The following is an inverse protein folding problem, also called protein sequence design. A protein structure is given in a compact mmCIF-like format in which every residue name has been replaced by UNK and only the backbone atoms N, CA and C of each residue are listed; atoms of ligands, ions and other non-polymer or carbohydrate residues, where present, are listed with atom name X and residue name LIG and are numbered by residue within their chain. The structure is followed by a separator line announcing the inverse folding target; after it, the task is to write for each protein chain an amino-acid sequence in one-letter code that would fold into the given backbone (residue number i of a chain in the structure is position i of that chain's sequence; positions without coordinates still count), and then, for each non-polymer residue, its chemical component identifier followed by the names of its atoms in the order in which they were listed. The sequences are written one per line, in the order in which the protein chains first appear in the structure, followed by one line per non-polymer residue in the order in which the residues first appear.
data_IF_990733734146
#
_entry.id   IF_990733734146
#
_cell.length_a   1.000
_cell.length_b   1.000
_cell.length_c   1.000
_cell.angle_alpha   90.00
_cell.angle_beta   90.00
_cell.angle_gamma   90.00
#
_symmetry.space_group_name_H-M   'P 1'
#
loop_
_entity.id
_entity.type
_entity.pdbx_description
1 polymer ?
#
# COMPACT_ATOMS: atom_id res chain seq x y z
N UNK A 1 -34.90 6.56 78.09
CA UNK A 1 -34.79 7.52 77.23
C UNK A 1 -33.64 7.47 76.32
N UNK A 2 -33.84 6.53 75.42
CA UNK A 2 -32.90 5.79 74.23
C UNK A 2 -32.77 6.75 73.49
N UNK A 3 -31.62 7.39 73.14
CA UNK A 3 -31.00 8.25 71.94
C UNK A 3 -30.45 6.91 70.48
N UNK A 4 -31.65 6.91 69.65
CA UNK A 4 -30.92 6.14 68.35
C UNK A 4 -30.11 7.44 68.06
N UNK A 5 -28.64 6.68 67.75
CA UNK A 5 -27.99 7.87 66.25
C UNK A 5 -27.78 6.90 65.29
N UNK A 6 -28.73 7.96 64.69
CA UNK A 6 -28.77 7.16 63.04
C UNK A 6 -27.12 7.87 62.48
N UNK A 7 -26.47 7.00 61.79
CA UNK A 7 -25.08 7.60 60.80
C UNK A 7 -25.73 6.83 59.84
N UNK A 8 -25.57 8.31 58.88
CA UNK A 8 -25.38 8.76 57.88
C UNK A 8 -24.60 8.02 57.03
N UNK A 9 -24.71 7.05 56.11
CA UNK A 9 -23.52 6.34 55.41
C UNK A 9 -23.17 7.33 54.08
N UNK A 10 -22.45 8.19 53.79
CA UNK A 10 -22.51 8.83 52.42
C UNK A 10 -21.50 7.74 51.88
N UNK A 11 -22.65 7.21 50.76
CA UNK A 11 -21.77 6.47 49.62
C UNK A 11 -21.36 7.16 48.83
N UNK A 12 -20.17 7.66 48.69
CA UNK A 12 -19.76 8.55 47.57
C UNK A 12 -18.83 7.03 46.52
N UNK A 13 -19.95 7.24 45.38
CA UNK A 13 -19.82 6.60 43.90
C UNK A 13 -18.84 7.33 43.24
N UNK A 14 -17.40 6.68 43.58
CA UNK A 14 -16.26 6.65 42.61
C UNK A 14 -16.81 6.21 41.39
N UNK A 15 -17.09 7.00 40.70
CA UNK A 15 -17.67 7.03 38.69
C UNK A 15 -15.92 7.10 37.92
N UNK A 16 -15.76 5.72 37.97
CA UNK A 16 -13.97 6.10 37.14
C UNK A 16 -14.21 5.90 35.62
N UNK A 17 -14.54 7.59 35.83
CA UNK A 17 -14.73 7.73 34.47
C UNK A 17 -13.17 7.32 33.35
N UNK A 18 -12.77 6.05 33.05
CA UNK A 18 -12.58 5.89 32.10
C UNK A 18 -12.34 6.08 30.61
N UNK A 19 -11.21 7.44 30.97
CA UNK A 19 -10.92 8.18 29.43
C UNK A 19 -10.48 7.47 28.83
N UNK A 20 -11.27 6.38 27.53
CA UNK A 20 -10.96 6.08 26.60
C UNK A 20 -9.41 6.69 25.77
N UNK A 21 -8.48 6.73 25.95
CA UNK A 21 -7.95 7.24 24.92
C UNK A 21 -8.10 7.06 23.64
N UNK A 22 -8.60 7.94 23.55
CA UNK A 22 -9.24 8.02 21.42
C UNK A 22 -7.72 7.81 21.15
N UNK A 23 -7.92 7.00 19.94
CA UNK A 23 -6.27 6.72 19.21
C UNK A 23 -6.24 7.71 18.10
N UNK A 24 -5.54 8.71 18.31
CA UNK A 24 -5.56 9.84 16.78
C UNK A 24 -4.36 9.45 16.13
N UNK A 25 -4.93 9.28 14.77
CA UNK A 25 -4.12 8.68 13.47
C UNK A 25 -3.23 9.80 12.96
N UNK A 26 -1.59 10.07 12.61
CA UNK A 26 -0.84 10.27 12.73
C UNK A 26 -1.60 12.05 11.63
N UNK A 27 -1.12 12.87 11.53
CA UNK A 27 -1.38 13.55 10.07
C UNK A 27 -0.14 13.85 9.60
N UNK A 28 -0.03 13.61 8.18
CA UNK A 28 0.80 13.15 6.87
C UNK A 28 0.32 14.55 6.33
N UNK A 29 1.61 15.24 5.54
CA UNK A 29 1.16 16.03 4.76
C UNK A 29 1.65 15.80 3.09
N UNK A 30 0.62 15.43 1.78
CA UNK A 30 0.30 14.96 1.05
C UNK A 30 0.36 15.88 -0.21
N UNK A 31 1.69 16.15 -0.96
CA UNK A 31 1.74 17.31 -1.77
C UNK A 31 2.16 16.83 -3.19
N UNK A 32 1.85 14.83 -2.92
CA UNK A 32 2.84 13.99 -4.11
C UNK A 32 1.37 13.19 -5.34
N UNK A 33 0.52 13.45 -4.69
CA UNK A 33 -0.48 12.63 -5.65
C UNK A 33 -2.18 13.34 -5.35
N UNK A 34 -2.84 12.78 -6.30
CA UNK A 34 -4.40 13.25 -5.30
C UNK A 34 -5.43 12.64 -6.37
N UNK A 35 -6.55 12.73 -6.28
CA UNK A 35 -8.13 12.26 -6.90
C UNK A 35 -7.80 12.59 -8.50
N UNK A 36 -7.77 11.47 -9.12
CA UNK A 36 -7.91 11.39 -11.00
C UNK A 36 -6.80 11.30 -11.45
N UNK A 37 -5.69 10.95 -10.64
CA UNK A 37 -4.63 10.41 -10.90
C UNK A 37 -4.59 8.98 -11.70
N UNK A 38 -4.00 8.72 -12.48
CA UNK A 38 -3.59 7.24 -13.18
C UNK A 38 -2.18 7.34 -14.11
N UNK A 39 -1.76 5.64 -13.61
CA UNK A 39 -0.48 5.68 -13.99
C UNK A 39 -0.31 4.46 -14.82
N UNK A 40 -0.12 4.14 -16.20
CA UNK A 40 0.47 2.89 -16.85
C UNK A 40 1.54 2.55 -16.66
N UNK A 41 1.86 1.28 -16.95
CA UNK A 41 3.01 0.32 -16.80
C UNK A 41 3.13 -0.75 -17.40
N UNK A 42 4.17 -0.89 -18.15
CA UNK A 42 4.32 -2.19 -19.14
C UNK A 42 4.80 -3.41 -18.19
N UNK A 43 4.68 -4.55 -18.15
CA UNK A 43 5.20 -5.58 -17.12
C UNK A 43 5.89 -6.35 -18.51
N UNK A 44 7.42 -6.63 -17.78
CA UNK A 44 8.41 -7.30 -18.81
C UNK A 44 9.05 -8.57 -17.95
N UNK A 45 8.90 -9.57 -18.53
CA UNK A 45 9.43 -10.63 -18.11
C UNK A 45 10.97 -11.17 -19.13
N UNK A 46 11.93 -10.72 -18.67
CA UNK A 46 13.38 -10.85 -18.97
C UNK A 46 13.46 -9.28 -20.65
N UNK A 47 13.80 -9.54 -21.72
CA UNK A 47 12.98 -8.81 -22.79
C UNK A 47 11.67 -8.90 -23.64
N UNK A 48 10.78 -9.45 -22.83
CA UNK A 48 9.18 -9.94 -23.11
C UNK A 48 8.61 -9.35 -22.85
N UNK A 49 7.67 -8.05 -23.39
CA UNK A 49 6.66 -7.79 -22.71
C UNK A 49 5.71 -8.96 -22.54
N UNK A 50 5.00 -8.89 -21.32
CA UNK A 50 4.47 -10.04 -20.61
C UNK A 50 2.39 -9.46 -20.41
N UNK A 51 2.68 -8.29 -19.90
CA UNK A 51 1.37 -7.79 -19.85
C UNK A 51 1.18 -6.38 -19.33
N UNK A 52 0.49 -5.56 -18.39
CA UNK A 52 0.33 -4.36 -18.74
C UNK A 52 -0.36 -3.92 -17.07
N UNK A 53 0.06 -2.95 -16.02
CA UNK A 53 -0.65 -2.66 -14.98
C UNK A 53 -0.67 -1.10 -15.35
N UNK A 54 -1.99 -1.28 -13.89
CA UNK A 54 -2.49 0.41 -14.52
C UNK A 54 -2.92 1.11 -13.01
N UNK A 55 -2.35 1.73 -12.25
CA UNK A 55 -2.57 2.16 -11.04
C UNK A 55 -3.59 3.29 -10.66
N UNK A 56 -4.65 3.58 -10.31
CA UNK A 56 -5.77 4.82 -10.27
C UNK A 56 -6.37 5.39 -8.90
N UNK A 57 -6.38 6.75 -8.66
CA UNK A 57 -7.15 7.36 -8.01
C UNK A 57 -8.11 7.91 -8.31
N UNK A 58 -9.49 6.89 -7.48
CA UNK A 58 -10.99 7.75 -7.82
C UNK A 58 -10.66 9.23 -8.09
N UNK A 59 -11.67 9.67 -8.93
CA UNK A 59 -11.76 11.36 -8.37
C UNK A 59 -12.55 12.00 -7.92
N UNK A 60 -13.07 10.81 -6.58
CA UNK A 60 -14.21 10.88 -6.00
C UNK A 60 -13.39 10.61 -4.44
N UNK A 61 -14.28 11.71 -3.17
CA UNK A 61 -13.15 11.22 -1.75
C UNK A 61 -14.39 10.47 -1.49
N UNK A 62 -14.18 9.48 -0.62
CA UNK A 62 -14.99 8.21 -0.33
C UNK A 62 -15.23 9.17 1.67
N UNK A 63 -15.98 8.00 2.00
CA UNK A 63 -15.97 8.32 3.33
C UNK A 63 -16.05 6.83 4.10
N UNK A 64 -14.95 6.33 4.89
CA UNK A 64 -14.65 5.08 5.55
C UNK A 64 -14.31 5.34 7.04
N UNK A 65 -14.73 5.05 7.99
CA UNK A 65 -15.00 4.82 9.00
C UNK A 65 -15.21 6.61 9.67
N UNK A 66 -16.08 7.06 9.17
CA UNK A 66 -16.23 8.51 9.06
C UNK A 66 -15.12 9.55 8.95
N UNK A 67 -14.22 9.12 7.86
CA UNK A 67 -12.95 9.54 7.69
C UNK A 67 -12.71 10.06 5.86
N UNK A 68 -12.25 11.10 5.88
CA UNK A 68 -12.27 11.02 3.87
C UNK A 68 -11.07 10.11 3.76
N UNK A 69 -11.21 9.50 2.49
CA UNK A 69 -10.44 8.30 2.24
C UNK A 69 -10.39 8.14 0.38
N UNK A 70 -9.21 8.08 0.10
CA UNK A 70 -9.04 8.07 -1.29
C UNK A 70 -9.13 6.77 -1.74
N UNK A 71 -9.56 6.43 -2.81
CA UNK A 71 -9.57 4.85 -3.44
C UNK A 71 -9.11 4.90 -4.75
N UNK A 72 -7.97 3.86 -4.25
CA UNK A 72 -6.67 3.36 -5.18
C UNK A 72 -7.23 2.02 -5.11
N UNK A 73 -6.95 1.88 -6.83
CA UNK A 73 -6.99 0.70 -7.71
C UNK A 73 -5.69 0.79 -8.62
N UNK A 74 -5.07 -0.75 -8.51
CA UNK A 74 -3.73 -0.81 -9.05
C UNK A 74 -4.58 -2.34 -9.64
N UNK A 75 -4.77 -2.52 -11.31
CA UNK A 75 -4.78 -3.68 -12.20
C UNK A 75 -3.47 -3.84 -12.95
N UNK A 76 -3.33 -5.46 -13.13
CA UNK A 76 -2.70 -6.37 -13.68
C UNK A 76 -3.62 -6.89 -14.47
N UNK A 77 -2.75 -7.15 -15.58
CA UNK A 77 -3.41 -7.90 -16.97
C UNK A 77 -2.30 -8.94 -17.72
N UNK A 78 -2.09 -10.01 -18.12
CA UNK A 78 -1.56 -10.46 -19.01
C UNK A 78 -1.75 -10.04 -20.49
N UNK A 79 -0.98 -9.74 -21.34
CA UNK A 79 -1.18 -9.70 -23.13
C UNK A 79 -0.44 -11.02 -23.84
N UNK A 80 -0.45 -10.63 -25.32
CA UNK A 80 -0.22 -11.28 -26.11
C UNK A 80 -0.16 -13.07 -25.76
N UNK A 81 0.96 -13.55 -26.48
CA UNK A 81 1.14 -14.92 -26.20
C UNK A 81 1.13 -15.66 -25.13
N UNK A 82 1.50 -14.86 -23.90
CA UNK A 82 1.66 -15.05 -22.52
C UNK A 82 0.03 -15.12 -22.03
N UNK A 83 -0.65 -14.83 -22.60
CA UNK A 83 -2.34 -14.56 -22.15
C UNK A 83 -2.85 -15.81 -22.20
N UNK A 84 -2.69 -16.72 -23.21
CA UNK A 84 -2.51 -17.90 -23.86
C UNK A 84 -1.87 -18.71 -23.12
N UNK A 85 -0.76 -18.90 -22.62
CA UNK A 85 -0.60 -19.92 -21.62
C UNK A 85 -0.87 -19.67 -20.47
N UNK A 86 -0.76 -18.57 -19.52
CA UNK A 86 -1.65 -18.51 -18.27
C UNK A 86 -2.08 -16.87 -18.46
N UNK A 87 -3.56 -17.02 -18.37
CA UNK A 87 -4.37 -15.99 -18.15
C UNK A 87 -4.30 -15.09 -16.92
N UNK A 88 -3.67 -13.46 -16.53
CA UNK A 88 -3.89 -13.50 -15.34
C UNK A 88 -4.87 -11.81 -15.92
N UNK A 89 -5.40 -11.65 -14.72
CA UNK A 89 -6.38 -10.39 -14.83
C UNK A 89 -7.07 -10.11 -12.97
N UNK A 90 -5.65 -9.46 -12.38
CA UNK A 90 -6.26 -9.19 -11.06
C UNK A 90 -6.56 -8.06 -10.51
N UNK A 91 -6.78 -7.42 -9.79
CA UNK A 91 -7.37 -6.27 -9.22
C UNK A 91 -6.79 -6.63 -7.59
N UNK A 92 -6.23 -5.26 -7.45
CA UNK A 92 -5.94 -5.18 -5.69
C UNK A 92 -6.82 -3.33 -5.51
N UNK A 93 -6.98 -3.40 -4.55
CA UNK A 93 -7.49 -1.78 -4.15
C UNK A 93 -7.73 -1.81 -2.50
N UNK A 94 -7.48 -0.12 -2.56
CA UNK A 94 -7.66 0.26 -0.98
C UNK A 94 -8.51 1.21 -1.05
N UNK A 95 -8.90 1.39 0.30
CA UNK A 95 -9.46 2.89 0.45
C UNK A 95 -8.39 3.29 1.84
N UNK A 96 -7.46 4.16 1.15
CA UNK A 96 -7.02 4.93 2.10
C UNK A 96 -6.88 6.83 3.09
N UNK A 97 -7.07 6.90 3.98
CA UNK A 97 -6.93 8.14 5.04
C UNK A 97 -6.47 8.78 3.96
N UNK A 98 -6.66 10.13 4.20
CA UNK A 98 -6.44 11.25 3.48
C UNK A 98 -5.45 12.00 4.28
N UNK A 99 -5.41 12.18 5.39
CA UNK A 99 -4.67 13.29 6.73
C UNK A 99 -3.68 12.18 6.70
N UNK A 100 -3.64 10.63 7.27
CA UNK A 100 -3.38 9.85 8.40
C UNK A 100 -2.42 8.86 7.15
N UNK A 101 -2.86 8.69 5.96
CA UNK A 101 -2.33 8.06 4.97
C UNK A 101 -2.58 5.92 5.23
N UNK A 102 -2.84 6.17 6.10
CA UNK A 102 -3.05 4.45 6.63
C UNK A 102 -4.64 4.09 5.76
N UNK A 103 -4.06 2.72 5.38
CA UNK A 103 -5.45 1.73 5.18
C UNK A 103 -6.77 1.37 5.84
N UNK A 104 -7.69 2.11 5.45
CA UNK A 104 -9.34 1.54 6.55
C UNK A 104 -9.86 0.29 5.56
N UNK A 105 -9.79 -0.15 4.61
CA UNK A 105 -10.15 -1.25 3.61
C UNK A 105 -9.03 -1.46 2.75
N UNK A 106 -8.57 -2.98 2.17
CA UNK A 106 -8.17 -3.16 0.96
C UNK A 106 -8.79 -4.27 0.57
N UNK A 107 -8.98 -4.45 -0.66
CA UNK A 107 -9.52 -5.84 -1.38
C UNK A 107 -8.09 -6.10 -2.59
N UNK A 108 -8.33 -7.55 -2.87
CA UNK A 108 -7.68 -7.82 -4.05
C UNK A 108 -8.65 -8.95 -4.62
N UNK A 109 -8.83 -9.06 -6.07
CA UNK A 109 -9.61 -9.93 -6.91
C UNK A 109 -8.93 -10.72 -7.96
N UNK A 110 -8.42 -11.73 -7.06
CA UNK A 110 -7.07 -12.04 -8.03
C UNK A 110 -7.48 -13.39 -8.75
N UNK A 111 -7.04 -13.56 -10.23
CA UNK A 111 -7.37 -14.35 -11.57
C UNK A 111 -6.16 -14.64 -12.30
N UNK A 112 -5.19 -15.74 -12.01
CA UNK A 112 -4.36 -16.04 -12.60
C UNK A 112 -4.63 -17.58 -12.91
N UNK A 113 -4.75 -17.68 -14.20
CA UNK A 113 -4.99 -19.18 -15.08
C UNK A 113 -6.22 -20.07 -14.10
N UNK A 114 -5.98 -20.43 -13.63
CA UNK A 114 -7.28 -21.61 -12.86
C UNK A 114 -7.53 -20.92 -11.48
N UNK A 115 -6.63 -19.87 -10.50
CA UNK A 115 -6.48 -19.69 -9.46
C UNK A 115 -7.55 -18.29 -9.25
N UNK A 116 -8.75 -18.60 -8.55
CA UNK A 116 -9.11 -17.73 -7.78
C UNK A 116 -9.02 -17.18 -6.23
N UNK A 117 -9.06 -16.09 -6.21
CA UNK A 117 -9.12 -14.92 -4.72
C UNK A 117 -9.67 -14.06 -4.70
N UNK A 118 -10.89 -13.98 -3.72
CA UNK A 118 -11.42 -12.06 -3.70
C UNK A 118 -11.49 -12.06 -2.26
N UNK A 119 -10.63 -11.49 -1.76
CA UNK A 119 -10.58 -11.22 -0.44
C UNK A 119 -10.56 -9.67 0.08
N UNK A 120 -11.01 -9.50 1.43
CA UNK A 120 -11.62 -8.51 2.07
C UNK A 120 -10.91 -8.10 2.45
N UNK A 121 -10.09 -7.06 3.37
CA UNK A 121 -9.40 -6.88 4.71
C UNK A 121 -9.92 -5.25 5.14
N UNK A 122 -10.56 -5.63 6.24
CA UNK A 122 -10.71 -4.37 7.14
C UNK A 122 -9.87 -3.92 8.12
N UNK A 123 -9.39 -2.52 8.46
CA UNK A 123 -8.22 -2.44 9.22
C UNK A 123 -9.13 -1.54 10.65
N UNK A 124 -8.84 -2.24 11.69
CA UNK A 124 -9.50 -1.25 13.09
C UNK A 124 -8.24 -0.55 13.39
N UNK A 125 -7.86 0.61 13.13
CA UNK A 125 -6.63 1.21 13.88
C UNK A 125 -6.85 1.86 15.24
N UNK A 126 -7.82 1.42 15.73
CA UNK A 126 -7.77 1.95 17.52
C UNK A 126 -8.02 0.81 18.29
N UNK A 127 -7.88 -0.28 17.91
CA UNK A 127 -7.47 -1.87 18.40
C UNK A 127 -6.30 -2.85 17.66
N UNK A 128 -6.19 -1.98 16.95
CA UNK A 128 -4.50 -2.68 16.04
C UNK A 128 -4.90 -4.19 15.55
N UNK A 129 -6.30 -4.22 15.08
CA UNK A 129 -6.92 -5.25 14.30
C UNK A 129 -6.92 -5.22 12.84
N UNK A 130 -6.41 -6.24 12.31
CA UNK A 130 -7.42 -6.75 10.74
C UNK A 130 -8.44 -7.70 10.39
N UNK A 131 -9.10 -7.34 9.90
CA UNK A 131 -10.13 -8.37 10.16
C UNK A 131 -10.15 -9.11 8.13
N UNK A 132 -9.78 -10.28 7.88
CA UNK A 132 -9.80 -10.72 6.76
C UNK A 132 -10.91 -11.93 6.07
N UNK A 133 -11.39 -11.20 5.43
CA UNK A 133 -12.58 -12.17 4.79
C UNK A 133 -12.38 -12.46 3.27
N UNK A 134 -12.23 -14.38 2.90
CA UNK A 134 -12.42 -14.73 1.92
C UNK A 134 -13.61 -14.88 1.41
N UNK A 135 -13.87 -14.72 0.11
CA UNK A 135 -15.16 -14.89 -0.63
C UNK A 135 -15.40 -16.65 -1.12
N UNK A 136 -15.98 -17.26 -0.61
CA UNK A 136 -15.87 -19.04 -0.98
C UNK A 136 -16.40 -19.08 -2.18
N UNK A 137 -15.67 -19.92 -3.19
CA UNK A 137 -15.82 -19.58 -4.27
C UNK A 137 -17.23 -20.16 -4.85
N UNK A 138 -17.75 -21.61 -3.74
CA UNK A 138 -18.89 -21.85 -4.16
C UNK A 138 -20.28 -21.52 -4.01
N UNK A 139 -20.13 -20.93 -2.75
CA UNK A 139 -21.42 -20.12 -2.38
C UNK A 139 -21.52 -19.25 -2.60
N UNK A 140 -20.29 -18.03 -3.14
CA UNK A 140 -20.04 -16.56 -3.83
C UNK A 140 -20.36 -15.63 -2.50
N UNK A 141 -20.47 -16.31 -1.53
CA UNK A 141 -20.68 -15.49 0.12
C UNK A 141 -18.86 -15.29 0.66
N UNK A 142 -18.85 -14.57 1.41
CA UNK A 142 -17.76 -14.07 2.59
C UNK A 142 -18.03 -15.21 3.76
N UNK A 143 -16.77 -15.95 3.92
CA UNK A 143 -16.83 -16.94 4.88
C UNK A 143 -16.16 -15.43 6.34
N UNK A 144 -16.35 -16.43 6.86
CA UNK A 144 -16.20 -15.77 8.63
C UNK A 144 -15.14 -15.44 8.52
N UNK A 145 -15.32 -14.31 9.55
CA UNK A 145 -13.71 -12.92 9.34
C UNK A 145 -12.60 -13.82 9.88
N UNK A 146 -11.16 -13.83 9.66
CA UNK A 146 -10.27 -14.24 10.26
C UNK A 146 -9.66 -12.47 10.82
N UNK A 147 -9.43 -12.91 12.79
CA UNK A 147 -8.91 -11.31 12.89
C UNK A 147 -7.26 -11.57 13.01
N UNK A 148 -6.57 -10.63 12.69
CA UNK A 148 -5.04 -10.67 13.20
C UNK A 148 -4.38 -9.20 13.40
N UNK A 149 -3.44 -9.48 14.47
CA UNK A 149 -3.35 -8.08 15.52
C UNK A 149 -2.27 -7.52 14.16
N UNK A 150 -2.36 -6.16 13.91
CA UNK A 150 -1.28 -5.94 13.53
C UNK A 150 -0.60 -4.38 14.11
N UNK A 151 0.40 -4.06 13.20
CA UNK A 151 0.76 -2.65 14.08
C UNK A 151 0.21 -1.21 14.12
N UNK A 152 0.56 -0.21 15.00
CA UNK A 152 -0.02 0.77 14.68
C UNK A 152 0.44 1.79 13.52
N UNK A 153 -0.47 2.16 12.88
CA UNK A 153 -0.54 2.98 11.44
C UNK A 153 -0.38 2.03 10.26
N UNK A 154 -0.85 0.69 10.20
CA UNK A 154 -0.40 -0.31 9.15
C UNK A 154 -0.86 -0.07 8.30
N UNK A 155 -0.57 -0.15 6.69
CA UNK A 155 -1.27 -0.19 5.63
C UNK A 155 -1.17 -1.70 4.83
N UNK A 156 -1.65 -1.68 4.27
CA UNK A 156 -2.03 -2.66 2.88
C UNK A 156 -0.21 -2.47 1.79
N UNK A 157 -0.81 -3.20 0.83
CA UNK A 157 0.31 -2.66 -0.60
C UNK A 157 0.14 -2.09 -0.95
N UNK A 158 -1.38 -1.74 -1.40
CA UNK A 158 -1.26 -0.19 -2.26
C UNK A 158 -1.13 0.89 -1.55
N UNK A 159 -1.38 0.95 -0.06
CA UNK A 159 -1.25 1.98 0.86
C UNK A 159 0.20 2.31 1.09
N UNK A 160 1.15 1.58 1.39
CA UNK A 160 2.59 1.13 1.44
C UNK A 160 3.35 1.99 0.06
N UNK A 161 3.11 1.87 -1.09
CA UNK A 161 2.92 2.63 -2.25
C UNK A 161 2.78 3.85 -2.74
N UNK A 162 1.92 4.25 -2.04
CA UNK A 162 1.01 5.75 -1.66
C UNK A 162 2.29 6.45 -0.49
N UNK A 163 2.43 5.80 0.88
CA UNK A 163 3.40 6.44 1.71
C UNK A 163 4.72 6.34 1.29
N UNK A 164 5.10 5.83 0.64
CA UNK A 164 6.66 5.46 0.17
C UNK A 164 6.78 6.97 -0.64
N UNK A 165 5.35 7.59 -1.21
CA UNK A 165 5.79 8.93 -2.28
C UNK A 165 5.67 10.16 -1.28
N UNK A 166 5.62 9.94 0.15
CA UNK A 166 5.52 11.35 0.46
C UNK A 166 6.23 11.24 1.74
N UNK A 167 7.09 10.42 1.46
CA UNK A 167 8.72 10.50 2.14
C UNK A 167 9.62 11.41 1.64
N UNK A 168 10.48 11.81 2.36
CA UNK A 168 11.31 13.27 2.56
C UNK A 168 12.68 12.85 2.14
N UNK A 169 12.90 12.21 0.91
CA UNK A 169 14.21 11.95 0.61
C UNK A 169 15.33 12.60 0.49
N UNK A 170 14.93 13.85 0.32
CA UNK A 170 15.82 14.42 0.62
C UNK A 170 16.72 15.10 1.98
N UNK A 171 16.10 14.68 2.50
CA UNK A 171 16.57 14.26 4.06
C UNK A 171 17.08 12.97 4.17
N UNK A 172 17.59 12.47 3.78
CA UNK A 172 18.55 10.93 3.80
C UNK A 172 19.82 11.29 2.77
N UNK A 173 20.51 10.21 3.84
CA UNK A 173 21.58 9.61 2.80
C UNK A 173 21.80 8.80 2.32
N UNK A 174 22.44 8.16 1.32
CA UNK A 174 22.65 7.29 0.22
C UNK A 174 22.88 5.93 1.60
N UNK A 175 22.20 5.33 1.84
CA UNK A 175 22.28 3.99 2.67
C UNK A 175 21.72 3.93 3.86
N UNK A 176 20.78 5.24 3.93
CA UNK A 176 20.35 5.37 5.04
C UNK A 176 18.68 4.47 4.61
N UNK A 177 17.75 3.64 5.49
CA UNK A 177 16.38 2.79 5.63
C UNK A 177 15.42 3.85 6.24
N UNK A 178 14.24 3.32 5.29
CA UNK A 178 12.86 3.64 5.85
C UNK A 178 12.32 2.52 6.47
N UNK A 179 11.67 2.13 7.12
CA UNK A 179 10.76 1.54 7.45
C UNK A 179 9.15 1.25 7.09
N UNK A 180 8.83 0.44 6.76
CA UNK A 180 7.17 0.93 6.66
C UNK A 180 6.32 -0.57 6.87
N UNK A 181 5.65 0.15 8.27
CA UNK A 181 4.85 -1.43 8.74
C UNK A 181 3.54 -1.66 7.65
N UNK A 182 3.58 -2.67 7.38
CA UNK A 182 2.52 -3.55 6.34
C UNK A 182 1.87 -4.67 7.15
N UNK A 183 0.71 -4.94 6.19
CA UNK A 183 -0.18 -6.18 5.99
C UNK A 183 -0.51 -7.02 4.93
N UNK A 184 -0.11 -8.29 4.48
CA UNK A 184 -0.18 -8.86 3.33
C UNK A 184 0.00 -10.40 3.95
N UNK A 185 -0.76 -11.12 3.19
CA UNK A 185 -1.13 -12.88 3.73
C UNK A 185 -1.56 -13.21 5.20
N UNK A 186 -1.88 -12.77 5.62
CA UNK A 186 -2.30 -12.80 7.01
C UNK A 186 -1.56 -12.35 8.23
N UNK A 187 -0.17 -11.57 7.34
CA UNK A 187 0.71 -11.16 8.24
C UNK A 187 1.01 -9.96 8.11
N UNK A 188 1.48 -9.16 9.68
CA UNK A 188 2.34 -7.91 9.20
C UNK A 188 3.68 -8.03 9.44
N UNK A 189 3.96 -7.21 8.74
CA UNK A 189 5.46 -7.02 8.49
C UNK A 189 6.11 -5.55 8.52
N UNK A 190 7.58 -5.62 8.66
CA UNK A 190 7.96 -4.28 8.37
C UNK A 190 8.84 -4.19 7.67
N UNK A 191 8.53 -3.63 6.29
CA UNK A 191 9.24 -3.54 5.13
C UNK A 191 9.94 -2.16 5.27
N UNK A 192 11.30 -2.29 5.10
CA UNK A 192 12.99 -2.16 4.97
C UNK A 192 13.06 -1.85 3.95
N UNK A 193 13.35 -0.40 3.44
CA UNK A 193 13.81 0.17 2.17
C UNK A 193 15.48 1.05 2.23
N UNK A 194 15.99 0.55 1.33
CA UNK A 194 17.39 1.21 1.63
C UNK A 194 17.53 2.37 0.88
N UNK A 195 17.65 3.73 0.88
CA UNK A 195 17.58 4.57 -0.05
C UNK A 195 19.12 4.56 -0.67
N UNK A 196 19.14 3.90 -1.93
CA UNK A 196 20.58 3.63 -2.95
C UNK A 196 21.01 5.42 -3.81
N UNK A 197 20.91 6.36 -3.32
CA UNK A 197 20.81 7.67 -3.72
C UNK A 197 19.92 7.72 -4.91
N UNK A 198 20.53 8.56 -6.53
CA UNK A 198 19.93 9.11 -7.41
C UNK A 198 20.62 8.55 -8.83
N UNK A 199 19.76 8.18 -9.86
CA UNK A 199 19.73 7.52 -10.84
C UNK A 199 18.94 8.23 -12.06
N UNK A 200 19.76 8.29 -12.78
CA UNK A 200 18.66 9.03 -14.38
C UNK A 200 18.30 7.50 -15.53
N UNK A 201 17.29 7.43 -15.11
CA UNK A 201 15.97 6.10 -16.08
C UNK A 201 16.03 6.96 -17.45
N UNK A 202 16.08 5.96 -18.86
CA UNK A 202 15.57 6.00 -19.28
C UNK A 202 14.42 5.42 -19.88
N UNK A 203 13.58 5.93 -20.36
CA UNK A 203 12.30 5.61 -20.39
C UNK A 203 11.30 5.76 -21.67
N UNK A 204 10.08 5.24 -21.98
CA UNK A 204 9.06 5.64 -22.76
C UNK A 204 8.81 7.35 -23.09
N UNK A 205 8.64 8.35 -21.94
CA UNK A 205 8.23 9.24 -21.37
C UNK A 205 9.74 9.95 -21.57
N UNK A 206 10.49 9.12 -21.59
CA UNK A 206 11.75 10.13 -21.84
C UNK A 206 13.03 9.90 -21.02
N UNK A 207 14.14 10.83 -19.86
CA UNK A 207 14.97 10.77 -19.41
C UNK A 207 14.38 11.11 -17.92
N UNK A 208 13.95 10.44 -17.20
CA UNK A 208 14.32 10.91 -16.00
C UNK A 208 14.83 10.38 -14.75
N UNK A 209 15.46 11.75 -14.16
CA UNK A 209 15.99 11.76 -12.76
C UNK A 209 14.98 11.05 -11.51
N UNK A 210 15.89 9.82 -11.00
CA UNK A 210 14.88 9.06 -9.81
C UNK A 210 15.55 8.64 -9.08
N UNK A 211 14.95 8.92 -7.65
CA UNK A 211 15.48 8.15 -6.36
C UNK A 211 15.02 6.54 -6.07
N UNK A 212 16.27 5.90 -6.17
CA UNK A 212 16.63 4.62 -6.29
C UNK A 212 16.18 3.75 -4.79
N UNK A 213 15.94 3.13 -4.46
CA UNK A 213 14.95 2.63 -3.59
C UNK A 213 14.96 1.18 -3.51
N UNK A 214 15.94 0.31 -2.47
CA UNK A 214 16.08 -1.57 -2.87
C UNK A 214 15.31 -1.86 -1.50
N UNK A 215 14.19 -2.29 -1.66
CA UNK A 215 13.33 -3.05 -0.46
C UNK A 215 13.91 -4.26 -0.02
N UNK A 216 14.51 -4.41 1.40
CA UNK A 216 15.25 -5.48 1.90
C UNK A 216 13.58 -6.86 1.85
N UNK A 217 13.99 -7.46 1.18
CA UNK A 217 12.66 -8.80 1.04
C UNK A 217 13.15 -9.59 1.79
N UNK A 218 12.14 -10.25 3.12
CA UNK A 218 12.17 -11.71 3.58
C UNK A 218 12.79 -12.70 2.44
N UNK A 219 13.91 -13.89 2.76
CA UNK A 219 14.02 -15.10 2.48
C UNK A 219 12.66 -15.56 1.84
N UNK A 220 12.37 -15.68 0.83
CA UNK A 220 11.75 -16.42 -0.07
C UNK A 220 12.15 -16.97 -1.05
N UNK A 221 10.93 -17.94 -1.88
CA UNK A 221 11.28 -19.05 -3.09
C UNK A 221 11.33 -18.40 -3.92
N UNK A 222 10.98 -17.00 -4.71
CA UNK A 222 10.56 -16.33 -5.93
C UNK A 222 11.53 -15.53 -6.21
N UNK A 223 12.38 -14.97 -5.44
CA UNK A 223 13.42 -13.56 -5.44
C UNK A 223 14.91 -14.76 -4.98
N UNK A 224 15.46 -14.04 -5.68
CA UNK A 224 17.02 -14.08 -6.11
C UNK A 224 17.87 -13.43 -4.78
N UNK A 225 17.82 -13.36 -3.63
CA UNK A 225 18.42 -12.41 -2.31
C UNK A 225 17.77 -11.80 -1.78
N UNK A 226 17.96 -10.87 -0.64
CA UNK A 226 17.97 -9.99 -0.15
C UNK A 226 17.39 -8.70 -0.94
N UNK A 227 18.13 -8.24 -1.52
CA UNK A 227 18.26 -6.88 -2.67
C UNK A 227 17.62 -7.33 -3.96
N UNK A 228 16.90 -8.08 -3.71
CA UNK A 228 16.38 -8.72 -5.31
C UNK A 228 15.47 -7.67 -6.35
N UNK A 229 15.05 -6.78 -5.32
CA UNK A 229 14.32 -5.85 -5.89
C UNK A 229 14.79 -4.35 -5.62
N UNK A 230 14.83 -3.75 -6.93
CA UNK A 230 14.80 -2.51 -7.25
C UNK A 230 13.87 -1.62 -7.84
N UNK A 231 13.43 -0.31 -7.16
CA UNK A 231 12.26 0.47 -7.31
C UNK A 231 12.79 1.68 -7.44
N UNK A 232 12.90 2.94 -8.91
CA UNK A 232 13.18 4.00 -9.40
C UNK A 232 11.82 4.45 -9.16
N UNK A 233 12.03 5.74 -8.19
CA UNK A 233 10.43 6.90 -8.18
C UNK A 233 11.36 8.08 -8.91
N UNK A 234 10.02 8.76 -9.33
CA UNK A 234 10.67 10.19 -9.87
C UNK A 234 11.18 11.05 -8.64
N UNK A 235 12.42 11.83 -8.80
CA UNK A 235 12.89 12.60 -8.67
C UNK A 235 12.23 14.06 -8.14
N UNK A 236 11.07 14.50 -8.23
CA UNK A 236 9.71 15.46 -8.13
C UNK A 236 9.12 15.61 -7.41
N UNK A 237 7.84 16.39 -7.05
CA UNK A 237 7.15 16.28 -6.02
C UNK A 237 5.84 14.98 -6.44
N UNK A 238 6.09 14.54 -7.79
CA UNK A 238 5.10 13.38 -7.27
C UNK A 238 5.30 11.83 -7.22
N UNK A 239 6.99 12.08 -6.80
CA UNK A 239 7.62 10.81 -6.68
C UNK A 239 7.23 9.49 -7.01
N UNK A 240 6.29 9.47 -8.77
CA UNK A 240 6.18 8.12 -8.89
C UNK A 240 6.64 7.15 -9.00
N UNK A 241 6.27 5.42 -9.20
CA UNK A 241 7.07 4.69 -9.92
C UNK A 241 7.28 4.99 -11.02
N UNK A 242 8.88 5.01 -11.64
CA UNK A 242 9.01 5.25 -12.90
C UNK A 242 9.35 3.62 -13.40
N UNK A 243 10.21 3.07 -12.74
CA UNK A 243 10.68 1.56 -12.89
C UNK A 243 11.03 1.13 -11.42
N UNK A 244 10.08 -0.37 -11.39
CA UNK A 244 10.56 -1.35 -10.68
C UNK A 244 11.32 -2.75 -11.42
N UNK A 245 12.70 -2.96 -11.22
CA UNK A 245 13.10 -4.64 -11.13
C UNK A 245 12.99 -5.30 -10.19
N UNK A 246 12.56 -6.51 -10.65
CA UNK A 246 12.80 -8.19 -9.65
C UNK A 246 13.72 -8.98 -10.16
N UNK A 247 14.94 -9.45 -10.05
CA UNK A 247 15.30 -10.43 -10.35
C UNK A 247 15.01 -11.73 -9.65
N UNK A 248 14.37 -12.84 -10.38
CA UNK A 248 14.02 -14.07 -9.86
C UNK A 248 15.23 -15.55 -9.89
N UNK A 249 15.13 -16.04 -9.13
CA UNK A 249 15.69 -17.37 -9.48
C UNK A 249 15.78 -17.77 -10.87
N UNK A 250 14.72 -17.41 -11.94
CA UNK A 250 14.78 -17.96 -13.44
C UNK A 250 14.75 -16.51 -13.86
N UNK A 251 15.32 -16.11 -14.55
CA UNK A 251 15.45 -14.57 -15.28
C UNK A 251 15.24 -13.48 -13.86
N UNK A 252 14.13 -12.04 -15.25
CA UNK A 252 14.23 -10.74 -14.45
C UNK A 252 12.77 -10.74 -14.84
N UNK A 253 12.05 -10.22 -13.72
CA UNK A 253 10.72 -9.34 -14.20
C UNK A 253 10.66 -7.83 -14.10
N UNK A 254 10.03 -6.93 -14.32
CA UNK A 254 10.03 -5.83 -13.99
C UNK A 254 8.69 -4.98 -14.43
N UNK A 255 8.28 -3.86 -14.23
CA UNK A 255 7.16 -2.65 -14.75
C UNK A 255 8.32 -1.52 -15.15
N UNK A 256 7.93 -0.46 -16.29
CA UNK A 256 8.14 0.59 -16.74
C UNK A 256 7.27 1.60 -16.91
N UNK A 257 7.31 2.38 -16.65
CA UNK A 257 5.97 3.41 -16.95
C UNK A 257 6.01 3.91 -18.01
N UNK A 258 4.41 3.75 -19.03
CA UNK A 258 4.62 4.21 -20.15
C UNK A 258 3.80 5.25 -20.42
N UNK A 259 2.91 5.73 -19.67
CA UNK A 259 1.88 6.92 -19.43
C UNK A 259 1.45 7.21 -18.53
N UNK A 260 1.20 9.13 -17.92
CA UNK A 260 -0.07 8.77 -17.03
C UNK A 260 -0.86 10.01 -17.08
N UNK A 261 -1.59 10.19 -15.85
CA UNK A 261 -2.63 11.48 -16.55
C UNK A 261 -2.40 11.97 -15.03
N UNK A 262 -3.29 13.37 -15.06
CA UNK A 262 -4.11 13.80 -13.66
C UNK A 262 -2.86 13.64 -12.14
N UNK A 263 -1.41 13.66 -12.66
CA UNK A 263 -0.55 13.75 -11.66
C UNK A 263 -0.42 15.10 -11.10
N UNK A 264 -0.20 15.50 -9.87
CA UNK A 264 -0.24 16.73 -9.11
C UNK A 264 0.55 17.90 -8.96
N UNK A 265 1.72 16.98 -9.91
CA UNK A 265 2.88 17.91 -9.64
C UNK A 265 3.51 17.53 -11.64
N UNK A 266 4.16 18.61 -12.33
CA UNK A 266 4.79 18.57 -13.50
C UNK A 266 5.69 17.42 -13.20
N UNK A 267 5.55 16.85 -14.21
CA UNK A 267 6.86 15.66 -13.79
C UNK A 267 7.99 15.94 -14.90
N UNK A 268 9.24 15.73 -13.86
CA UNK A 268 10.35 16.68 -14.53
C UNK A 268 11.09 15.90 -15.62
N UNK A 269 10.95 15.99 -16.88
CA UNK A 269 11.26 15.39 -17.51
C UNK A 269 13.02 15.48 -18.18
N UNK A 270 14.07 15.35 -18.46
CA UNK A 270 15.42 15.64 -18.77
C UNK A 270 14.90 15.64 -20.38
N UNK A 271 15.47 16.43 -20.96
CA UNK A 271 15.33 16.75 -22.96
C UNK A 271 16.67 17.55 -22.61
N UNK A 272 17.29 16.27 -24.00
CA UNK A 272 18.81 16.34 -24.52
C UNK A 272 18.92 17.67 -25.11
#
# INVERSE_FOLDING_TARGET
MDRLLIGFILFLGLTAFTVRQEYELPEIDNTSFGPGEEITYRVNFGFFTVGSAVTKVDKRIFKINSRPSYKVDAFGATSGMVSWITKVDDQWGAYIDTAALVTHVSYRKIKEGRYRKDELTTFDHATNKAEVKVRNKETGVYDDAKVYDTPNNVRDLVGGFLYLRVIEFEKLHKGDTVTISGFFEDTSYNLNIIYDGKEVINTRVGKIRCLKLVPIMPNNKLFDGENSITCWISDDGNKIPVKIQAKMFIGSTGIEMVSFRGLRNQLKIIFD
#
